data_IF_284740566613
#
_entry.id   IF_284740566613
#
_cell.length_a   1.000
_cell.length_b   1.000
_cell.length_c   1.000
_cell.angle_alpha   90.00
_cell.angle_beta   90.00
_cell.angle_gamma   90.00
#
_symmetry.space_group_name_H-M   'P 1'
#
loop_
_entity.id
_entity.type
_entity.pdbx_description
1 polymer ?
#
# COMPACT_ATOMS: atom_id res chain seq x y z
N UNK A 1 -14.65 20.46 -3.44
CA UNK A 1 -14.16 21.49 -1.84
C UNK A 1 -14.69 22.61 -2.48
N UNK A 2 -15.03 23.18 -3.79
CA UNK A 2 -15.83 24.66 -4.16
C UNK A 2 -17.40 24.47 -3.65
N UNK A 3 -18.27 23.70 -3.77
CA UNK A 3 -19.64 23.09 -3.79
C UNK A 3 -19.87 23.22 -2.03
N UNK A 4 -18.35 22.79 -1.02
CA UNK A 4 -18.51 22.74 0.31
C UNK A 4 -18.10 24.16 0.95
N UNK A 5 -17.61 25.07 0.33
CA UNK A 5 -17.45 26.50 0.43
C UNK A 5 -18.47 26.93 0.44
N UNK A 6 -19.68 26.57 -0.40
CA UNK A 6 -20.67 27.79 -0.52
C UNK A 6 -21.77 26.88 0.02
N UNK A 7 -21.67 25.84 1.06
CA UNK A 7 -22.70 25.21 2.09
C UNK A 7 -22.60 26.73 3.58
N UNK A 8 -24.09 26.78 3.27
CA UNK A 8 -24.16 27.61 4.59
C UNK A 8 -24.60 26.65 5.67
N UNK A 9 -24.21 27.25 6.85
CA UNK A 9 -24.51 26.52 8.18
C UNK A 9 -25.15 27.72 9.58
N UNK A 10 -26.16 27.19 9.80
CA UNK A 10 -27.24 28.00 10.08
C UNK A 10 -27.12 27.78 11.38
N UNK A 11 -26.53 26.60 12.26
CA UNK A 11 -26.37 26.16 13.56
C UNK A 11 -24.55 25.61 13.37
N UNK A 12 -24.08 25.16 15.03
CA UNK A 12 -22.84 24.54 14.87
C UNK A 12 -23.28 23.18 14.76
N UNK A 13 -24.44 22.13 14.51
CA UNK A 13 -24.13 21.11 13.93
C UNK A 13 -24.07 21.17 12.71
N UNK A 14 -24.70 22.10 11.59
CA UNK A 14 -24.15 21.53 10.33
C UNK A 14 -23.00 22.49 9.96
N UNK A 15 -22.20 23.42 10.90
CA UNK A 15 -20.78 24.00 10.94
C UNK A 15 -19.48 22.82 11.14
N UNK A 16 -20.03 21.77 12.17
CA UNK A 16 -19.18 20.56 12.34
C UNK A 16 -19.16 19.60 11.14
N UNK A 17 -20.65 19.47 10.48
CA UNK A 17 -20.84 18.69 9.28
C UNK A 17 -20.04 19.28 8.19
N UNK A 18 -20.11 20.75 7.77
CA UNK A 18 -19.36 21.19 6.87
C UNK A 18 -18.02 21.41 6.96
N UNK A 19 -17.45 21.08 8.01
CA UNK A 19 -16.15 21.23 8.30
C UNK A 19 -15.53 19.60 7.79
N UNK A 20 -16.95 19.13 8.57
CA UNK A 20 -16.33 17.36 8.58
C UNK A 20 -15.69 17.32 7.03
N UNK A 21 -16.79 17.40 5.58
CA UNK A 21 -16.91 17.37 4.17
C UNK A 21 -15.66 18.07 4.06
N UNK A 22 -15.08 19.47 4.41
CA UNK A 22 -13.66 19.67 3.69
C UNK A 22 -12.99 19.01 4.37
N UNK A 23 -12.38 18.95 5.66
CA UNK A 23 -11.45 17.78 5.83
C UNK A 23 -11.50 16.04 5.29
N UNK A 24 -12.50 16.13 5.09
CA UNK A 24 -12.52 14.90 4.49
C UNK A 24 -12.12 14.82 2.46
N UNK A 25 -12.96 16.04 2.17
CA UNK A 25 -12.49 16.20 0.72
C UNK A 25 -10.62 16.67 0.72
N UNK A 26 -10.07 17.42 1.57
CA UNK A 26 -9.18 17.36 1.58
C UNK A 26 -7.61 16.22 1.53
N UNK A 27 -8.40 15.72 2.93
CA UNK A 27 -7.97 14.32 2.37
C UNK A 27 -7.84 13.54 1.20
N UNK A 28 -8.92 13.03 0.77
CA UNK A 28 -9.29 12.55 -0.56
C UNK A 28 -8.03 13.37 -1.80
N UNK A 29 -8.41 14.58 -1.63
CA UNK A 29 -7.41 14.72 -2.96
C UNK A 29 -6.00 14.84 -2.60
N UNK A 30 -6.07 14.67 -1.07
CA UNK A 30 -4.15 14.37 -0.46
C UNK A 30 -3.67 13.24 -1.18
N UNK A 31 -4.82 11.80 -0.80
CA UNK A 31 -4.57 10.58 -1.07
C UNK A 31 -4.18 10.27 -2.40
N UNK A 32 -4.95 10.84 -3.38
CA UNK A 32 -5.24 10.58 -5.04
C UNK A 32 -3.97 11.20 -5.42
N UNK A 33 -3.62 12.98 -5.21
CA UNK A 33 -2.38 12.76 -5.81
C UNK A 33 -1.06 12.33 -5.24
N UNK A 34 -0.98 12.03 -4.11
CA UNK A 34 0.15 11.17 -3.33
C UNK A 34 0.17 9.83 -4.46
N UNK A 35 -1.18 9.35 -4.71
CA UNK A 35 -1.02 8.32 -5.32
C UNK A 35 -0.55 8.02 -6.56
N UNK A 36 -0.85 8.95 -7.29
CA UNK A 36 -0.73 9.69 -8.64
C UNK A 36 0.54 9.98 -9.21
N UNK A 37 1.17 10.85 -7.98
CA UNK A 37 2.68 11.29 -8.35
C UNK A 37 3.44 9.89 -7.78
N UNK A 38 3.02 9.16 -7.23
CA UNK A 38 3.93 8.13 -7.14
C UNK A 38 3.95 6.78 -8.02
N UNK A 39 2.29 7.01 -9.27
CA UNK A 39 2.66 6.09 -9.80
C UNK A 39 3.09 6.81 -11.38
N UNK A 40 3.49 8.15 -11.38
CA UNK A 40 3.71 8.87 -12.98
C UNK A 40 4.86 9.54 -12.60
N UNK A 41 4.93 10.04 -11.44
CA UNK A 41 6.20 10.51 -11.32
C UNK A 41 7.61 9.67 -10.64
N UNK A 42 8.75 10.64 -10.84
CA UNK A 42 9.70 9.79 -10.33
C UNK A 42 9.90 9.24 -8.45
N UNK A 43 10.58 8.41 -7.85
CA UNK A 43 10.28 8.53 -6.66
C UNK A 43 10.99 9.49 -5.97
N UNK A 44 10.45 10.49 -4.73
CA UNK A 44 11.06 11.12 -4.74
C UNK A 44 12.42 11.41 -3.48
N UNK A 45 13.34 11.94 -4.25
CA UNK A 45 14.85 12.59 -3.46
C UNK A 45 15.14 13.62 -4.29
N UNK A 46 16.50 14.31 -3.46
CA UNK A 46 17.16 15.10 -3.84
C UNK A 46 17.55 15.44 -5.87
N UNK A 47 17.78 14.38 -6.12
CA UNK A 47 17.58 14.25 -7.77
C UNK A 47 16.32 14.10 -8.50
N UNK A 48 15.38 13.90 -7.96
CA UNK A 48 14.19 13.50 -8.38
C UNK A 48 13.09 14.72 -8.58
N UNK A 49 13.25 15.59 -7.40
CA UNK A 49 12.31 16.39 -7.01
C UNK A 49 11.81 17.64 -7.80
N UNK A 50 12.82 18.12 -9.07
CA UNK A 50 12.27 18.82 -10.04
C UNK A 50 12.13 17.90 -11.29
N UNK A 51 12.02 17.05 -11.41
CA UNK A 51 11.13 16.01 -12.60
C UNK A 51 9.76 16.29 -13.10
N UNK A 52 9.54 16.25 -14.07
CA UNK A 52 7.89 16.29 -14.22
C UNK A 52 7.25 15.05 -13.76
N UNK A 53 6.02 15.63 -13.03
CA UNK A 53 4.84 14.28 -12.63
C UNK A 53 3.60 14.21 -12.99
N UNK A 54 2.70 15.06 -12.51
CA UNK A 54 1.45 14.77 -12.90
C UNK A 54 0.81 16.21 -12.83
N UNK A 55 -0.41 17.20 -13.67
CA UNK A 55 -1.07 18.36 -13.65
C UNK A 55 -1.53 18.14 -12.05
N UNK A 56 -1.06 18.97 -11.48
CA UNK A 56 -2.44 19.70 -10.50
C UNK A 56 -3.66 20.57 -11.21
N UNK A 57 -4.46 19.46 -11.02
CA UNK A 57 -5.82 20.21 -11.40
C UNK A 57 -7.07 20.35 -9.69
N UNK A 58 -7.26 21.58 -9.46
CA UNK A 58 -7.26 22.04 -8.63
C UNK A 58 -9.10 22.36 -8.06
N UNK A 59 -9.60 22.83 -9.13
CA UNK A 59 -10.94 23.51 -9.39
C UNK A 59 -11.75 22.12 -10.39
N UNK A 60 -13.09 22.18 -9.71
CA UNK A 60 -13.76 21.07 -10.15
C UNK A 60 -14.73 21.30 -11.44
N UNK A 61 -14.68 23.12 -12.32
CA UNK A 61 -15.06 22.89 -13.32
C UNK A 61 -14.27 22.29 -14.68
N UNK A 62 -15.32 21.84 -15.34
CA UNK A 62 -14.26 21.85 -17.08
C UNK A 62 -13.60 22.87 -17.37
N UNK A 63 -12.56 23.22 -17.50
CA UNK A 63 -11.72 24.21 -18.19
C UNK A 63 -11.39 23.60 -19.49
N UNK A 64 -11.40 24.53 -20.68
CA UNK A 64 -10.84 24.41 -21.87
C UNK A 64 -9.59 25.36 -22.10
N UNK A 65 -8.65 24.65 -21.28
CA UNK A 65 -6.96 24.97 -21.08
C UNK A 65 -6.03 23.49 -20.75
N UNK A 66 -5.16 23.59 -21.61
CA UNK A 66 -4.05 23.32 -21.53
C UNK A 66 -3.63 22.52 -19.97
N UNK A 67 -3.28 21.46 -19.36
CA UNK A 67 -2.70 21.35 -17.63
C UNK A 67 -0.80 20.84 -18.06
N UNK A 68 -0.51 22.17 -17.56
CA UNK A 68 0.74 21.83 -16.92
C UNK A 68 1.00 21.25 -16.16
N UNK A 69 2.31 20.23 -16.45
CA UNK A 69 2.58 18.73 -15.71
C UNK A 69 3.71 19.60 -14.68
N UNK A 70 2.90 19.23 -13.59
CA UNK A 70 3.59 19.71 -12.23
C UNK A 70 4.70 19.09 -11.76
N UNK A 71 5.61 19.36 -11.28
CA UNK A 71 6.85 18.68 -10.36
C UNK A 71 6.65 17.96 -9.71
N UNK A 72 7.49 16.46 -9.32
CA UNK A 72 7.61 15.83 -8.37
C UNK A 72 7.00 16.71 -6.48
N UNK A 73 8.17 17.68 -6.62
CA UNK A 73 8.09 18.81 -5.44
C UNK A 73 6.69 19.32 -5.67
N UNK A 74 6.51 19.96 -6.50
CA UNK A 74 5.00 20.81 -6.18
C UNK A 74 3.96 19.80 -5.73
N UNK A 75 3.71 18.32 -6.71
CA UNK A 75 2.75 17.62 -6.38
C UNK A 75 2.70 17.10 -4.59
N UNK A 76 3.98 16.88 -4.22
CA UNK A 76 4.04 16.77 -2.72
C UNK A 76 3.95 17.54 -1.71
N UNK A 77 4.45 18.94 -2.31
CA UNK A 77 4.25 20.15 -1.58
C UNK A 77 2.31 20.17 -1.36
N UNK A 78 1.91 20.52 -2.50
CA UNK A 78 -0.05 20.46 -2.38
C UNK A 78 -0.48 19.19 -1.45
N UNK A 79 -0.14 17.80 -1.54
CA UNK A 79 -0.21 16.80 -0.95
C UNK A 79 -0.10 17.43 0.53
N UNK A 80 0.92 17.26 1.17
CA UNK A 80 1.04 18.31 2.34
C UNK A 80 0.52 18.97 2.54
N UNK A 81 -0.07 20.34 1.89
CA UNK A 81 -0.93 21.30 2.32
C UNK A 81 -2.53 21.14 2.39
N UNK A 82 -2.89 19.83 1.52
CA UNK A 82 -4.15 19.71 1.67
C UNK A 82 -4.03 18.72 2.81
N UNK A 83 -2.95 17.92 3.57
CA UNK A 83 -3.24 17.10 4.63
C UNK A 83 -3.14 18.03 6.21
N UNK A 84 -2.57 19.35 5.92
CA UNK A 84 -2.96 20.25 6.68
C UNK A 84 -4.25 21.20 7.37
N UNK A 85 -4.82 21.30 6.19
CA UNK A 85 -6.41 21.74 5.85
C UNK A 85 -7.15 20.54 6.44
N UNK A 86 -6.71 19.33 6.04
CA UNK A 86 -7.49 17.94 6.34
C UNK A 86 -7.44 18.13 8.07
N UNK A 87 -6.43 18.11 8.95
CA UNK A 87 -5.95 18.29 10.09
C UNK A 87 -6.53 19.46 10.80
N UNK A 88 -6.45 20.53 10.21
CA UNK A 88 -7.23 21.95 10.83
C UNK A 88 -9.01 21.59 10.29
N UNK A 89 -9.43 20.88 9.74
CA UNK A 89 -11.17 21.02 9.54
C UNK A 89 -11.47 19.61 10.84
N UNK A 90 -10.54 18.58 10.49
CA UNK A 90 -11.04 17.25 11.28
C UNK A 90 -10.96 17.43 12.58
N UNK A 91 -10.03 17.70 13.08
CA UNK A 91 -9.14 17.75 14.65
C UNK A 91 -10.22 18.51 15.37
N UNK A 92 -11.03 17.48 16.88
CA UNK A 92 -11.67 17.95 17.60
C UNK A 92 -13.08 17.67 16.82
N UNK A 93 -13.34 16.98 15.90
CA UNK A 93 -14.56 16.46 15.01
C UNK A 93 -14.44 15.68 14.74
N UNK A 94 -13.72 14.31 14.87
CA UNK A 94 -13.95 12.73 14.94
C UNK A 94 -15.50 12.27 15.28
N UNK A 95 -15.51 11.25 14.42
CA UNK A 95 -16.30 10.20 14.39
C UNK A 95 -15.57 8.81 14.64
N UNK A 96 -16.19 8.59 15.73
CA UNK A 96 -15.75 6.96 16.21
C UNK A 96 -16.54 6.25 15.28
N UNK A 97 -15.63 4.86 14.77
CA UNK A 97 -16.21 3.30 14.18
C UNK A 97 -17.17 4.11 12.81
N UNK A 98 -15.79 4.25 11.84
CA UNK A 98 -17.16 4.96 11.07
C UNK A 98 -16.08 4.47 9.70
N UNK A 99 -15.43 3.37 9.37
CA UNK A 99 -14.30 2.76 8.49
C UNK A 99 -13.99 3.49 6.71
N UNK A 100 -15.55 3.76 6.70
CA UNK A 100 -16.00 4.63 5.31
C UNK A 100 -15.75 6.29 5.50
N UNK A 101 -15.24 7.22 6.51
CA UNK A 101 -15.15 7.73 6.62
C UNK A 101 -13.67 8.48 7.32
N UNK A 102 -12.93 9.45 6.53
CA UNK A 102 -11.94 9.67 6.93
C UNK A 102 -11.77 10.16 8.74
N UNK A 103 -10.85 10.54 9.52
CA UNK A 103 -10.83 11.17 10.29
C UNK A 103 -9.51 11.91 11.05
N UNK A 104 -8.92 12.19 11.74
CA UNK A 104 -7.53 12.79 12.13
C UNK A 104 -6.58 11.49 12.27
N UNK A 105 -7.34 10.35 12.22
CA UNK A 105 -6.39 9.16 12.86
C UNK A 105 -5.38 8.86 11.41
N UNK A 106 -6.36 8.85 10.21
CA UNK A 106 -6.33 8.39 8.53
C UNK A 106 -5.76 9.80 8.06
N UNK A 107 -5.65 11.20 8.61
CA UNK A 107 -4.95 11.91 8.15
C UNK A 107 -3.22 11.98 8.52
N UNK A 108 -3.38 11.28 10.17
CA UNK A 108 -1.86 11.43 10.39
C UNK A 108 -1.18 9.96 9.75
N UNK A 109 -1.75 9.04 9.53
CA UNK A 109 -1.42 7.37 8.93
C UNK A 109 -0.92 8.40 7.66
N UNK A 110 -1.53 9.22 7.00
CA UNK A 110 -0.93 9.23 5.96
C UNK A 110 -0.13 10.93 5.98
N UNK A 111 -0.06 11.67 6.89
CA UNK A 111 1.11 12.11 7.07
C UNK A 111 2.26 11.47 6.82
N UNK A 112 2.44 10.34 7.98
CA UNK A 112 3.50 9.49 8.03
C UNK A 112 4.08 8.61 6.78
N UNK A 113 3.42 8.56 6.17
CA UNK A 113 3.48 7.63 4.57
C UNK A 113 4.57 8.57 3.81
N UNK A 114 3.43 10.13 3.92
CA UNK A 114 3.98 10.95 2.68
C UNK A 114 5.07 11.57 3.33
N UNK A 115 5.64 11.65 4.70
CA UNK A 115 6.78 11.85 5.50
C UNK A 115 7.87 10.61 4.62
N UNK A 116 7.86 9.44 5.30
CA UNK A 116 8.34 8.31 4.93
C UNK A 116 8.82 8.43 3.47
N UNK A 117 8.28 8.85 2.13
CA UNK A 117 8.30 8.45 1.10
C UNK A 117 9.26 9.83 1.11
N UNK A 118 9.16 11.12 1.60
CA UNK A 118 9.87 11.80 1.00
C UNK A 118 11.41 11.49 2.18
N UNK A 119 11.81 10.67 2.75
CA UNK A 119 12.53 10.33 3.86
C UNK A 119 12.96 11.28 4.45
N UNK A 120 11.91 12.03 5.53
CA UNK A 120 11.65 13.07 6.77
C UNK A 120 11.33 12.48 7.82
N UNK A 121 12.29 11.32 8.24
CA UNK A 121 11.97 10.22 9.35
C UNK A 121 12.07 10.80 10.57
N UNK A 122 12.09 12.24 11.10
CA UNK A 122 11.48 12.91 12.10
C UNK A 122 9.65 13.28 12.11
N UNK A 123 9.62 13.84 10.96
CA UNK A 123 8.02 14.05 10.93
C UNK A 123 7.38 12.51 10.40
N UNK A 124 7.79 11.93 10.16
CA UNK A 124 7.20 10.24 9.78
C UNK A 124 7.36 9.66 10.99
N UNK A 125 7.74 9.28 11.57
CA UNK A 125 8.01 9.10 13.32
C UNK A 125 6.64 9.69 13.92
N UNK A 126 6.92 11.18 14.17
CA UNK A 126 6.07 11.83 15.14
C UNK A 126 4.30 11.79 14.44
N UNK A 127 4.42 11.08 13.23
CA UNK A 127 2.97 11.50 12.49
C UNK A 127 2.44 9.59 12.63
N UNK A 128 3.35 8.56 12.89
CA UNK A 128 2.97 7.97 13.20
C UNK A 128 2.70 7.54 14.59
N UNK A 129 3.00 8.30 15.34
CA UNK A 129 3.26 8.13 16.83
C UNK A 129 1.57 8.96 17.59
N UNK A 130 1.34 10.17 16.29
CA UNK A 130 0.44 10.35 16.62
C UNK A 130 -1.04 9.47 16.18
N UNK A 131 -1.00 9.04 15.14
CA UNK A 131 -1.97 8.03 14.95
C UNK A 131 -1.93 7.12 16.37
N UNK A 132 -0.83 6.65 16.22
CA UNK A 132 -1.11 5.51 17.26
C UNK A 132 -1.23 5.71 18.92
N UNK A 133 -1.23 6.92 18.79
CA UNK A 133 -2.09 7.93 20.19
C UNK A 133 -3.35 7.78 20.37
N UNK A 134 -3.97 7.72 19.23
CA UNK A 134 -5.74 8.00 18.80
C UNK A 134 -5.79 6.47 18.80
N UNK A 135 -5.39 5.40 18.27
CA UNK A 135 -5.64 4.27 17.61
C UNK A 135 -4.15 3.28 17.51
N UNK A 136 -4.03 2.52 18.44
CA UNK A 136 -2.35 1.03 18.14
C UNK A 136 -3.19 -0.11 18.46
N UNK A 137 -4.27 -0.62 18.62
CA UNK A 137 -4.88 -1.58 18.47
C UNK A 137 -4.24 -2.54 17.54
N UNK A 138 -4.24 -3.67 18.07
CA UNK A 138 -3.57 -4.66 16.36
C UNK A 138 -4.41 -6.30 17.15
N UNK A 139 -5.15 -6.64 15.65
CA UNK A 139 -5.79 -8.08 16.24
C UNK A 139 -4.35 -9.22 16.59
N UNK A 140 -4.37 -9.93 17.84
CA UNK A 140 -3.56 -11.04 17.47
C UNK A 140 -4.44 -12.30 17.49
N UNK A 141 -3.36 -12.76 16.37
CA UNK A 141 -3.38 -13.87 15.69
C UNK A 141 -3.27 -15.07 16.31
N UNK A 142 -2.79 -15.14 17.45
CA UNK A 142 -2.61 -16.35 18.42
C UNK A 142 -3.83 -16.79 19.15
N UNK A 143 -4.71 -15.82 19.03
CA UNK A 143 -6.29 -15.95 19.43
C UNK A 143 -7.23 -15.34 18.57
N UNK A 144 -6.96 -15.26 17.71
CA UNK A 144 -7.89 -14.75 16.03
C UNK A 144 -8.68 -16.03 15.77
N UNK A 145 -8.74 -17.04 16.04
CA UNK A 145 -9.88 -17.64 15.37
C UNK A 145 -9.59 -18.81 14.57
N UNK A 146 -10.24 -19.31 13.48
CA UNK A 146 -8.83 -20.21 12.37
C UNK A 146 -8.95 -19.78 10.94
N UNK A 147 -8.48 -20.49 10.32
CA UNK A 147 -7.99 -20.46 8.89
C UNK A 147 -9.33 -19.57 7.74
N UNK A 148 -10.63 -20.01 8.18
CA UNK A 148 -11.67 -19.75 7.48
C UNK A 148 -12.31 -18.19 8.20
N UNK A 149 -11.95 -17.23 9.30
CA UNK A 149 -11.97 -16.01 9.42
C UNK A 149 -11.23 -15.13 8.97
N UNK A 150 -11.79 -14.07 8.26
CA UNK A 150 -11.15 -13.17 7.40
C UNK A 150 -10.61 -12.45 8.48
N UNK A 151 -9.13 -11.80 7.60
CA UNK A 151 -8.36 -11.22 8.77
C UNK A 151 -9.04 -9.24 8.45
N UNK A 152 -8.95 -8.84 7.11
CA UNK A 152 -9.13 -7.99 6.92
C UNK A 152 -10.85 -7.82 7.11
N UNK A 153 -11.19 -7.01 7.90
CA UNK A 153 -12.82 -7.22 7.70
C UNK A 153 -13.32 -4.99 8.46
N UNK A 154 -14.61 -5.12 7.96
CA UNK A 154 -14.30 -3.38 8.39
C UNK A 154 -14.91 -3.37 9.61
N UNK A 155 -14.85 -4.27 10.47
CA UNK A 155 -14.76 -4.21 12.23
C UNK A 155 -13.64 -4.52 12.48
N UNK A 156 -12.28 -5.02 11.90
CA UNK A 156 -11.52 -5.12 12.67
C UNK A 156 -10.62 -3.92 13.09
N UNK A 157 -10.18 -4.04 14.47
CA UNK A 157 -9.65 -3.12 15.79
C UNK A 157 -8.79 -2.02 14.85
N UNK A 158 -7.88 -3.13 13.77
CA UNK A 158 -6.77 -2.36 12.94
C UNK A 158 -7.42 -1.72 11.86
N UNK A 159 -8.09 -1.43 11.40
CA UNK A 159 -8.88 -0.85 10.64
C UNK A 159 -8.87 0.59 11.32
N UNK A 160 -8.15 1.96 10.29
CA UNK A 160 -8.61 3.01 10.55
C UNK A 160 -9.35 3.44 9.76
N UNK A 161 -9.29 3.25 7.98
CA UNK A 161 -10.11 3.55 7.13
C UNK A 161 -9.64 2.78 5.79
N UNK A 162 -10.99 3.09 5.12
CA UNK A 162 -11.48 2.41 3.84
C UNK A 162 -11.91 2.76 3.18
N UNK A 163 -11.90 2.73 1.47
CA UNK A 163 -12.58 2.87 0.42
C UNK A 163 -13.64 2.19 0.29
N UNK A 164 -13.79 1.08 0.90
CA UNK A 164 -14.44 0.06 0.57
C UNK A 164 -13.98 -1.01 -0.88
N UNK A 165 -14.48 -2.33 -1.17
CA UNK A 165 -14.55 -3.21 -2.16
C UNK A 165 -12.86 -2.91 -2.16
N UNK A 166 -13.23 -4.74 -2.53
CA UNK A 166 -11.05 -5.29 -2.86
C UNK A 166 -11.40 -6.35 -4.39
N UNK A 167 -10.37 -6.25 -5.16
CA UNK A 167 -10.57 -7.18 -6.05
C UNK A 167 -9.31 -8.23 -6.41
N UNK A 168 -8.28 -8.10 -5.23
CA UNK A 168 -7.29 -8.83 -5.10
C UNK A 168 -7.51 -10.77 -4.76
N UNK A 169 -8.99 -10.88 -4.22
CA UNK A 169 -9.11 -12.18 -3.90
C UNK A 169 -9.29 -13.09 -5.33
N UNK A 170 -10.32 -11.87 -5.73
CA UNK A 170 -11.10 -12.41 -7.48
C UNK A 170 -9.93 -12.62 -8.30
N UNK A 171 -8.63 -12.10 -7.77
CA UNK A 171 -7.56 -12.10 -9.06
C UNK A 171 -6.37 -13.06 -9.04
N UNK A 172 -6.58 -13.28 -7.23
CA UNK A 172 -5.36 -14.71 -6.93
C UNK A 172 -6.23 -15.91 -6.94
N UNK A 173 -7.57 -16.11 -6.40
CA UNK A 173 -8.34 -17.21 -6.23
C UNK A 173 -9.18 -17.31 -7.15
N UNK A 174 -9.08 -16.79 -8.48
CA UNK A 174 -9.35 -17.08 -10.15
C UNK A 174 -8.94 -18.23 -10.48
N UNK A 175 -8.31 -19.66 -10.36
CA UNK A 175 -8.10 -20.47 -11.47
C UNK A 175 -7.68 -20.19 -13.11
N UNK A 176 -8.39 -19.35 -13.09
CA UNK A 176 -8.72 -19.15 -14.89
C UNK A 176 -7.89 -17.16 -14.77
N UNK A 177 -7.27 -16.56 -13.57
CA UNK A 177 -6.69 -15.50 -13.87
C UNK A 177 -5.01 -15.46 -13.63
N UNK A 178 -5.08 -16.65 -13.46
CA UNK A 178 -3.38 -16.88 -13.43
C UNK A 178 -2.48 -16.70 -12.38
N UNK A 179 -2.64 -15.93 -12.04
CA UNK A 179 -2.41 -14.93 -10.45
C UNK A 179 -2.28 -16.13 -9.84
N UNK A 180 -0.96 -15.77 -8.31
CA UNK A 180 -0.63 -16.39 -7.11
C UNK A 180 -0.31 -15.50 -6.73
N UNK A 181 -0.03 -15.90 -5.13
CA UNK A 181 0.75 -15.36 -4.02
C UNK A 181 2.23 -15.88 -5.30
N UNK A 182 3.67 -14.60 -4.93
CA UNK A 182 4.80 -14.82 -5.41
C UNK A 182 5.46 -15.93 -4.58
N UNK A 183 6.01 -16.97 -4.99
CA UNK A 183 7.17 -17.58 -4.23
C UNK A 183 7.74 -17.39 -3.17
N UNK A 184 8.79 -15.98 -3.88
CA UNK A 184 9.52 -14.96 -2.82
C UNK A 184 8.31 -14.29 -1.69
N UNK A 185 7.18 -14.45 -2.19
CA UNK A 185 6.76 -14.24 -0.44
C UNK A 185 5.92 -15.06 0.71
N UNK A 186 5.62 -16.14 -0.22
CA UNK A 186 5.92 -17.53 0.48
C UNK A 186 6.79 -17.67 1.47
N UNK A 187 8.09 -17.69 0.77
CA UNK A 187 9.46 -17.29 1.33
C UNK A 187 9.62 -16.97 2.98
N UNK A 188 9.16 -15.85 2.44
CA UNK A 188 9.52 -14.35 3.69
C UNK A 188 8.32 -15.19 4.94
N UNK A 189 7.63 -15.85 4.98
CA UNK A 189 6.91 -16.39 6.60
C UNK A 189 7.89 -17.84 7.26
N UNK A 190 8.00 -17.50 8.08
CA UNK A 190 8.65 -18.52 9.03
C UNK A 190 7.80 -19.33 8.99
N UNK A 191 7.70 -20.80 9.60
CA UNK A 191 7.07 -22.19 9.74
C UNK A 191 5.82 -21.74 11.10
N UNK A 192 6.57 -20.76 12.02
CA UNK A 192 5.79 -20.11 13.18
C UNK A 192 4.93 -18.66 13.25
N UNK A 193 5.00 -17.78 11.79
CA UNK A 193 4.74 -16.75 11.06
C UNK A 193 3.18 -17.08 10.68
N UNK A 194 2.05 -16.82 12.10
CA UNK A 194 0.68 -17.11 11.36
C UNK A 194 -0.04 -16.75 10.30
N UNK A 195 0.51 -15.19 9.74
CA UNK A 195 0.08 -14.68 8.72
C UNK A 195 0.06 -16.06 7.83
N UNK A 196 1.01 -16.89 7.61
CA UNK A 196 0.65 -17.78 6.51
C UNK A 196 -0.55 -18.71 6.52
N UNK A 197 -1.02 -18.91 7.48
CA UNK A 197 -2.33 -19.56 7.66
C UNK A 197 -3.15 -18.50 7.52
N UNK A 198 -3.73 -17.42 7.49
CA UNK A 198 -4.67 -16.52 8.07
C UNK A 198 -4.47 -15.82 6.60
N UNK A 199 -3.46 -15.17 6.24
CA UNK A 199 -3.40 -14.52 4.89
C UNK A 199 -3.54 -15.21 3.76
N UNK A 200 -2.91 -16.73 3.71
CA UNK A 200 -2.57 -17.57 2.34
C UNK A 200 -3.32 -18.81 2.82
N UNK A 201 -3.50 -18.80 1.06
CA UNK A 201 -4.26 -20.59 1.23
C UNK A 201 -3.93 -21.39 0.28
N UNK A 202 -3.10 -22.58 0.67
CA UNK A 202 -2.52 -23.27 -0.47
C UNK A 202 -3.62 -23.96 -1.41
N UNK A 203 -3.31 -24.21 -2.54
CA UNK A 203 -4.21 -24.54 -2.89
C UNK A 203 -4.12 -25.65 -3.56
N UNK A 204 -5.25 -27.09 -2.82
CA UNK A 204 -4.24 -28.62 -3.26
C UNK A 204 -4.10 -28.83 -4.43
N UNK A 205 -3.27 -29.99 -4.64
CA UNK A 205 -2.32 -30.36 -5.17
C UNK A 205 -1.87 -29.44 -6.35
N UNK A 206 -1.46 -28.42 -5.62
CA UNK A 206 -0.59 -27.18 -6.65
C UNK A 206 0.51 -26.38 -5.69
N UNK A 207 1.41 -25.87 -6.40
CA UNK A 207 2.16 -25.38 -5.53
C UNK A 207 1.87 -23.74 -5.08
N UNK A 208 0.40 -23.09 -5.60
CA UNK A 208 0.08 -21.93 -5.16
C UNK A 208 -0.41 -21.91 -4.00
N UNK A 209 -0.39 -20.49 -4.08
CA UNK A 209 -1.33 -19.81 -2.93
C UNK A 209 -2.37 -18.98 -3.09
N UNK A 210 -3.63 -18.87 -2.74
CA UNK A 210 -4.58 -17.80 -2.78
C UNK A 210 -4.19 -17.04 -1.87
N UNK A 211 -4.96 -15.23 -1.80
CA UNK A 211 -5.16 -14.68 -0.79
C UNK A 211 -6.52 -14.93 -0.10
N UNK A 212 -6.03 -15.39 1.39
CA UNK A 212 -6.99 -15.46 2.16
C UNK A 212 -7.31 -14.87 3.53
N UNK A 213 -6.25 -13.16 3.25
CA UNK A 213 -6.56 -12.11 3.71
C UNK A 213 -8.33 -10.85 4.12
N UNK A 214 -8.86 -11.14 3.02
CA UNK A 214 -10.22 -10.54 2.68
C UNK A 214 -11.28 -11.79 3.15
N UNK A 215 -12.74 -11.11 2.86
CA UNK A 215 -13.34 -11.99 2.64
C UNK A 215 -13.15 -12.24 1.37
N UNK A 216 -14.04 -13.65 0.97
CA UNK A 216 -13.55 -14.17 -0.10
C UNK A 216 -15.36 -13.68 -0.72
N UNK A 217 -15.37 -13.31 -2.34
CA UNK A 217 -16.37 -12.50 -2.83
C UNK A 217 -17.53 -13.59 -3.00
N UNK A 218 -17.27 -14.64 -3.58
CA UNK A 218 -18.96 -15.74 -3.36
C UNK A 218 -20.13 -15.16 -2.04
N UNK A 219 -19.37 -14.80 -1.10
CA UNK A 219 -20.92 -14.15 -0.30
C UNK A 219 -21.07 -12.75 -0.82
N UNK A 220 -22.13 -12.39 -1.34
CA UNK A 220 -22.56 -11.11 -1.54
C UNK A 220 -22.66 -10.35 -0.77
N UNK A 221 -21.68 -9.51 -0.71
CA UNK A 221 -22.20 -8.32 -0.03
C UNK A 221 -20.65 -7.90 1.35
N UNK A 222 -19.15 -8.78 0.83
CA UNK A 222 -18.08 -8.58 1.55
C UNK A 222 -16.63 -8.06 1.46
N UNK A 223 -17.08 -7.80 0.02
CA UNK A 223 -16.29 -6.40 -0.25
C UNK A 223 -16.06 -5.35 0.08
N UNK A 224 -16.17 -5.25 1.86
CA UNK A 224 -16.10 -4.51 2.40
C UNK A 224 -15.15 -3.11 2.99
N UNK A 225 -13.69 -4.26 2.47
CA UNK A 225 -12.39 -3.52 2.91
C UNK A 225 -11.65 -3.18 1.71
N UNK A 226 -10.59 -1.91 1.17
CA UNK A 226 -10.16 -2.00 0.14
C UNK A 226 -8.77 -2.48 0.51
N UNK A 227 -8.41 -2.93 -1.31
CA UNK A 227 -7.06 -3.58 -1.10
C UNK A 227 -6.24 -2.76 -1.32
N UNK A 228 -6.25 -1.63 -1.93
CA UNK A 228 -5.01 -0.93 -2.17
C UNK A 228 -5.73 0.74 -1.26
N UNK A 229 -6.53 1.06 -0.69
CA UNK A 229 -7.04 2.32 0.16
C UNK A 229 -7.27 1.92 1.56
N UNK A 230 -6.54 0.90 2.74
CA UNK A 230 -6.76 0.07 3.71
C UNK A 230 -5.83 1.16 4.54
N UNK A 231 -5.98 1.71 5.40
CA UNK A 231 -5.35 2.34 6.54
C UNK A 231 -5.73 1.34 8.03
N UNK A 232 -4.27 0.75 8.14
CA UNK A 232 -4.34 0.21 9.28
C UNK A 232 -3.64 0.39 10.73
N UNK A 233 -3.59 0.41 11.47
CA UNK A 233 -2.91 0.81 12.91
C UNK A 233 -1.19 -0.54 12.33
N UNK A 234 -1.35 -1.27 11.72
CA UNK A 234 -0.07 -1.81 11.73
C UNK A 234 0.34 -1.33 10.57
N UNK A 235 0.38 -0.28 9.44
CA UNK A 235 1.23 0.28 8.92
C UNK A 235 2.09 1.84 9.88
N UNK A 236 0.99 2.23 11.00
CA UNK A 236 1.36 2.96 11.77
C UNK A 236 2.85 2.55 12.66
N UNK A 237 2.60 1.48 13.15
CA UNK A 237 3.67 0.38 13.77
C UNK A 237 5.16 0.86 13.21
N UNK A 238 5.00 0.38 11.76
CA UNK A 238 5.84 -0.30 10.49
C UNK A 238 6.72 0.83 9.52
N UNK A 239 5.80 2.30 9.74
CA UNK A 239 5.98 3.90 9.51
C UNK A 239 6.89 4.24 10.81
N UNK A 240 6.64 3.98 11.84
CA UNK A 240 7.47 4.51 13.21
C UNK A 240 8.82 3.82 13.07
N UNK A 241 8.57 1.95 12.77
CA UNK A 241 9.93 0.96 13.63
C UNK A 241 10.56 1.88 11.90
N UNK A 242 10.29 1.90 10.81
CA UNK A 242 11.46 2.25 9.74
C UNK A 242 11.89 3.76 10.00
N UNK A 243 11.14 4.49 10.31
CA UNK A 243 11.65 5.97 10.50
C UNK A 243 12.33 6.17 11.65
N UNK A 244 12.50 5.47 12.15
CA UNK A 244 13.31 5.42 14.03
C UNK A 244 15.05 4.68 12.96
N UNK A 245 14.65 3.88 12.71
CA UNK A 245 15.89 2.99 11.99
C UNK A 245 16.70 3.75 10.95
N UNK A 246 16.07 4.12 10.19
CA UNK A 246 16.59 5.05 9.65
C UNK A 246 17.12 6.34 10.02
N UNK A 247 16.80 7.02 11.07
CA UNK A 247 17.45 8.19 12.25
C UNK A 247 18.89 7.30 12.66
N UNK A 248 18.60 6.32 13.18
CA UNK A 248 20.04 5.74 13.25
C UNK A 248 20.29 6.57 14.73
N UNK A 249 21.26 5.41 15.44
CA UNK A 249 21.93 5.55 16.60
C UNK A 249 21.00 5.03 17.81
N UNK A 250 21.41 4.44 18.97
CA UNK A 250 21.26 3.66 19.99
C UNK A 250 19.66 3.92 20.34
N UNK A 251 19.50 5.10 20.84
CA UNK A 251 18.22 5.05 21.46
C UNK A 251 17.06 5.02 20.19
N UNK A 252 17.38 5.55 19.15
CA UNK A 252 16.09 5.60 17.72
C UNK A 252 16.48 4.47 17.02
N UNK A 253 17.38 3.11 17.12
CA UNK A 253 17.09 1.81 16.74
C UNK A 253 16.50 1.15 18.33
N UNK A 254 16.86 1.51 19.68
CA UNK A 254 15.92 0.87 20.46
C UNK A 254 14.22 1.00 20.33
N UNK A 255 13.67 2.24 20.02
CA UNK A 255 12.53 2.48 19.48
C UNK A 255 11.97 1.85 18.65
N UNK A 256 12.78 1.83 17.38
CA UNK A 256 12.65 1.25 16.47
C UNK A 256 12.23 -1.06 16.49
N UNK A 257 13.06 -0.73 17.12
CA UNK A 257 12.97 -2.64 17.60
C UNK A 257 11.63 -2.84 18.79
N UNK A 258 11.67 -1.69 19.50
CA UNK A 258 10.39 -1.79 19.87
C UNK A 258 8.57 -1.44 19.37
N UNK A 259 8.97 -0.62 18.44
CA UNK A 259 7.56 -0.84 17.61
C UNK A 259 7.36 -1.85 16.57
N UNK A 260 8.57 -2.50 16.14
CA UNK A 260 8.75 -3.78 15.64
C UNK A 260 8.40 -4.93 16.20
N UNK A 261 9.14 -5.10 17.15
CA UNK A 261 8.15 -6.18 18.10
C UNK A 261 6.80 -6.21 18.70
N UNK A 262 6.51 -4.75 18.94
CA UNK A 262 5.01 -4.74 18.80
C UNK A 262 4.30 -6.03 18.08
N UNK A 263 4.06 -5.40 16.45
CA UNK A 263 3.61 -5.72 16.10
C UNK A 263 3.44 -7.40 15.96
N UNK A 264 5.12 -7.69 15.87
CA UNK A 264 5.77 -9.25 15.84
C UNK A 264 5.13 -10.27 16.95
N UNK A 265 4.83 -9.85 17.76
CA UNK A 265 4.32 -10.15 19.11
C UNK A 265 2.93 -10.88 18.59
N UNK A 266 2.09 -10.30 17.63
CA UNK A 266 0.91 -10.75 17.67
C UNK A 266 0.62 -10.95 16.32
N UNK A 267 1.58 -11.74 15.71
CA UNK A 267 2.00 -11.91 14.28
C UNK A 267 2.87 -13.40 14.51
N UNK A 268 3.73 -13.61 15.48
CA UNK A 268 4.47 -15.16 15.42
C UNK A 268 3.43 -15.92 16.47
N UNK A 269 3.80 -17.27 16.45
CA UNK A 269 3.52 -18.11 17.51
C UNK A 269 3.92 -17.78 19.13
N UNK A 270 3.40 -17.53 19.82
CA UNK A 270 4.13 -16.84 21.32
C UNK A 270 4.69 -18.11 21.93
N UNK A 271 4.74 -19.07 21.61
CA UNK A 271 6.11 -19.79 22.22
C UNK A 271 7.16 -19.60 21.52
N UNK A 272 7.18 -19.09 19.97
CA UNK A 272 8.36 -18.96 19.06
C UNK A 272 8.91 -17.30 18.69
N UNK A 273 7.93 -16.75 19.47
CA UNK A 273 8.63 -15.14 19.47
C UNK A 273 9.74 -15.14 19.90
N UNK A 274 10.74 -14.29 19.51
CA UNK A 274 11.99 -13.83 19.97
C UNK A 274 12.09 -12.09 19.91
N UNK A 275 12.35 -11.32 20.49
CA UNK A 275 12.69 -10.02 20.26
C UNK A 275 13.59 -9.88 19.15
N UNK A 276 13.28 -8.51 18.43
CA UNK A 276 14.68 -8.37 17.89
C UNK A 276 15.72 -7.80 18.33
N UNK A 277 17.05 -8.32 18.19
CA UNK A 277 18.11 -7.75 18.03
C UNK A 277 19.03 -7.01 17.19
N UNK A 278 18.61 -6.82 15.92
CA UNK A 278 19.26 -6.45 15.06
C UNK A 278 19.84 -5.20 14.99
N UNK A 279 20.82 -4.13 14.48
CA UNK A 279 21.19 -2.89 14.53
C UNK A 279 21.16 -2.26 12.61
N UNK A 280 21.52 -1.15 12.59
CA UNK A 280 22.14 -0.24 11.54
C UNK A 280 21.49 -1.29 10.16
N UNK A 281 21.98 -1.29 9.08
CA UNK A 281 21.01 -1.43 7.54
C UNK A 281 20.16 -3.00 8.16
N UNK A 282 21.02 -3.44 8.90
CA UNK A 282 20.04 -5.11 9.18
C UNK A 282 18.63 -5.05 9.52
N UNK A 283 18.43 -4.16 10.30
CA UNK A 283 17.51 -3.47 11.35
C UNK A 283 16.38 -2.87 9.80
N UNK A 284 17.04 -2.09 9.22
CA UNK A 284 16.34 -1.66 8.22
C UNK A 284 15.40 -2.57 7.22
N UNK A 285 16.00 -3.27 7.14
CA UNK A 285 16.02 -4.55 5.74
C UNK A 285 14.91 -5.18 6.60
N UNK A 286 14.99 -6.12 7.77
CA UNK A 286 14.19 -6.77 8.83
C UNK A 286 13.15 -5.58 8.89
N UNK A 287 12.94 -4.28 9.47
CA UNK A 287 11.55 -3.95 9.05
C UNK A 287 10.82 -3.93 7.85
N UNK A 288 11.79 -3.44 6.44
CA UNK A 288 10.89 -4.04 5.53
C UNK A 288 10.18 -5.11 5.26
N UNK A 289 11.28 -6.22 5.24
CA UNK A 289 10.78 -7.83 5.17
C UNK A 289 9.55 -7.83 6.12
N UNK A 290 9.23 -7.07 7.20
CA UNK A 290 8.43 -7.35 8.38
C UNK A 290 7.01 -6.39 7.20
N UNK A 291 7.12 -5.60 7.21
CA UNK A 291 6.28 -4.42 6.26
C UNK A 291 6.15 -5.14 4.90
N UNK A 292 6.57 -6.38 4.09
CA UNK A 292 6.43 -6.85 3.12
C UNK A 292 5.33 -8.15 3.53
N UNK A 293 5.78 -8.83 5.20
CA UNK A 293 4.95 -9.90 5.20
C UNK A 293 3.36 -8.86 5.64
N UNK A 294 3.53 -8.20 6.34
CA UNK A 294 2.39 -8.03 6.95
C UNK A 294 1.40 -7.09 5.77
N UNK A 295 1.76 -6.15 5.14
CA UNK A 295 1.32 -5.33 4.45
C UNK A 295 0.79 -5.79 2.61
N UNK A 296 1.17 -7.03 2.65
CA UNK A 296 1.22 -7.75 1.32
C UNK A 296 -0.51 -7.74 0.96
N UNK A 297 -0.75 -8.02 -0.52
CA UNK A 297 -2.44 -8.06 -0.98
C UNK A 297 -2.52 -6.23 -0.83
N UNK A 298 -2.33 -5.47 0.03
CA UNK A 298 -2.70 -4.04 0.27
C UNK A 298 -2.00 -3.04 -0.79
N UNK A 299 -1.83 -3.16 -1.45
CA UNK A 299 -1.06 -2.50 -2.92
C UNK A 299 0.32 -1.41 -2.41
N UNK A 300 1.01 -1.72 -1.39
CA UNK A 300 2.41 -1.36 -0.59
C UNK A 300 3.57 -1.38 -1.79
N UNK A 301 3.72 -2.65 -1.71
CA UNK A 301 4.86 -3.57 -2.22
C UNK A 301 5.51 -2.88 -3.32
N UNK A 302 5.05 -2.41 -5.14
CA UNK A 302 5.53 -1.19 -5.88
C UNK A 302 5.80 -0.47 -5.46
N UNK A 303 5.12 0.38 -4.54
CA UNK A 303 5.38 1.58 -4.11
C UNK A 303 6.93 1.71 -2.99
N UNK A 304 6.70 1.16 -2.33
CA UNK A 304 8.11 0.57 -1.68
C UNK A 304 9.11 0.01 -2.19
N UNK A 305 9.27 -0.39 -3.14
CA UNK A 305 10.36 -0.81 -3.72
C UNK A 305 10.60 0.01 -4.64
N UNK A 306 10.33 1.14 -5.27
CA UNK A 306 10.50 2.36 -5.88
C UNK A 306 10.87 3.24 -4.76
N UNK A 307 10.53 3.45 -3.71
CA UNK A 307 11.44 4.50 -2.47
C UNK A 307 12.17 4.13 -2.09
N UNK A 308 12.34 3.02 -1.72
CA UNK A 308 13.90 2.06 -1.49
C UNK A 308 14.95 1.90 -2.67
N UNK A 309 14.67 2.21 -3.79
CA UNK A 309 15.59 2.55 -4.67
C UNK A 309 16.64 3.54 -4.85
N UNK A 310 16.16 4.31 -4.06
CA UNK A 310 16.49 5.87 -3.57
C UNK A 310 16.91 5.98 -2.63
N UNK A 311 16.51 5.32 -1.10
CA UNK A 311 16.71 5.63 -0.13
C UNK A 311 18.42 5.83 -0.06
N UNK A 312 18.72 6.80 1.17
CA UNK A 312 19.76 6.94 1.84
C UNK A 312 20.66 5.68 2.40
N UNK A 313 19.62 4.87 3.36
CA UNK A 313 19.86 3.88 4.16
C UNK A 313 19.55 2.46 3.19
N UNK A 314 19.89 1.39 3.28
CA UNK A 314 19.91 0.26 3.20
C UNK A 314 19.08 0.50 1.71
N UNK A 315 19.51 1.11 0.34
CA UNK A 315 19.09 0.92 -0.90
C UNK A 315 18.79 -0.68 -1.83
N UNK A 316 17.59 -0.20 -1.85
CA UNK A 316 16.91 -1.71 -2.62
C UNK A 316 17.47 -1.28 -4.09
N UNK A 317 18.91 -2.34 -4.09
CA UNK A 317 19.53 -2.85 -5.36
C UNK A 317 19.41 -3.99 -6.36
N UNK A 318 18.20 -4.52 -5.73
CA UNK A 318 17.59 -5.73 -6.50
C UNK A 318 16.98 -5.93 -7.38
N UNK A 319 16.49 -7.29 -7.92
CA UNK A 319 15.38 -7.23 -9.05
C UNK A 319 14.29 -7.80 -8.71
N UNK A 320 12.96 -7.53 -9.17
CA UNK A 320 12.03 -8.84 -9.44
C UNK A 320 12.22 -9.84 -10.39
N UNK A 321 11.37 -10.30 -10.40
CA UNK A 321 11.66 -11.46 -11.57
C UNK A 321 9.93 -11.96 -11.62
N UNK A 322 9.32 -12.30 -12.62
CA UNK A 322 8.10 -12.27 -13.11
C UNK A 322 8.13 -13.68 -14.21
N UNK A 323 7.35 -14.76 -14.30
CA UNK A 323 7.25 -15.79 -14.78
C UNK A 323 6.18 -16.20 -15.78
N UNK A 324 5.82 -15.36 -17.00
CA UNK A 324 4.33 -15.80 -17.81
C UNK A 324 4.54 -16.89 -18.31
N UNK A 325 3.56 -18.00 -18.05
CA UNK A 325 3.36 -19.08 -18.59
C UNK A 325 2.54 -19.18 -19.81
N UNK A 326 2.14 -19.40 -20.81
CA UNK A 326 1.52 -20.45 -21.72
C UNK A 326 0.80 -21.39 -21.14
N UNK A 327 -0.36 -21.95 -21.17
CA UNK A 327 -1.13 -22.91 -20.98
C UNK A 327 -1.66 -23.26 -22.58
N UNK A 328 -1.41 -24.75 -22.66
CA UNK A 328 -2.48 -25.45 -23.75
C UNK A 328 -2.83 -26.14 -22.73
N UNK A 329 -4.17 -26.94 -23.08
CA UNK A 329 -5.18 -27.85 -22.60
C UNK A 329 -6.04 -28.46 -23.57
N UNK A 330 -5.95 -30.09 -23.77
CA UNK A 330 -6.22 -30.70 -24.01
C UNK A 330 -7.58 -31.53 -23.41
N UNK A 331 -8.62 -31.98 -23.78
CA UNK A 331 -9.31 -33.15 -23.55
C UNK A 331 -8.80 -34.54 -23.59
N UNK A 332 -8.65 -35.24 -22.18
CA UNK A 332 -8.57 -36.64 -21.86
C UNK A 332 -10.14 -37.27 -22.21
N UNK A 333 -10.11 -38.44 -23.09
CA UNK A 333 -11.56 -39.17 -23.15
C UNK A 333 -11.67 -40.21 -22.56
N UNK A 334 -10.60 -40.40 -21.73
CA UNK A 334 -10.15 -41.42 -20.95
C UNK A 334 -10.65 -41.38 -19.85
N UNK A 335 -10.41 -40.15 -19.24
CA UNK A 335 -10.88 -39.56 -17.76
C UNK A 335 -11.75 -38.46 -17.77
N UNK A 336 -11.86 -38.16 -18.95
CA UNK A 336 -13.72 -37.33 -19.05
C UNK A 336 -13.32 -36.12 -18.57
N UNK A 337 -11.91 -35.33 -18.95
CA UNK A 337 -11.37 -34.26 -17.56
C UNK A 337 -10.40 -33.57 -19.29
N UNK A 338 -10.53 -31.82 -18.63
CA UNK A 338 -9.39 -31.57 -19.40
C UNK A 338 -8.27 -31.48 -18.19
N UNK A 339 -7.24 -31.26 -19.00
CA UNK A 339 -5.39 -31.18 -18.67
C UNK A 339 -4.87 -29.63 -19.10
N UNK A 340 -4.13 -29.01 -18.46
CA UNK A 340 -3.14 -27.97 -18.64
C UNK A 340 -1.95 -28.58 -18.61
N UNK A 341 -1.50 -28.05 -19.44
CA UNK A 341 -0.16 -28.54 -19.83
C UNK A 341 0.76 -26.97 -20.16
N UNK A 342 1.89 -26.73 -19.73
CA UNK A 342 2.55 -25.36 -19.91
C UNK A 342 3.21 -25.98 -21.37
N UNK A 343 3.12 -24.68 -22.06
CA UNK A 343 3.67 -24.91 -23.76
C UNK A 343 4.69 -24.05 -23.73
N UNK A 344 4.57 -22.85 -23.02
CA UNK A 344 6.15 -22.09 -22.54
C UNK A 344 5.86 -20.96 -21.93
N UNK A 345 7.16 -20.93 -21.26
CA UNK A 345 7.27 -19.85 -20.74
C UNK A 345 8.60 -18.60 -20.47
N UNK A 346 8.17 -17.67 -20.43
CA UNK A 346 8.94 -16.19 -20.31
C UNK A 346 9.04 -15.47 -19.06
N UNK A 347 10.24 -15.52 -18.52
CA UNK A 347 10.69 -14.83 -17.55
C UNK A 347 10.89 -13.35 -18.03
N UNK A 348 10.42 -12.25 -16.87
CA UNK A 348 10.59 -11.22 -17.14
C UNK A 348 11.04 -10.74 -15.99
N UNK A 349 12.24 -9.57 -16.13
CA UNK A 349 13.02 -9.17 -14.69
C UNK A 349 13.12 -7.69 -14.53
N UNK A 350 12.18 -6.78 -13.74
CA UNK A 350 12.45 -5.56 -13.60
C UNK A 350 13.95 -5.43 -12.73
N UNK A 351 14.64 -4.53 -12.82
CA UNK A 351 16.06 -4.20 -11.71
C UNK A 351 15.88 -2.66 -11.24
N UNK A 352 16.46 -2.62 -9.90
CA UNK A 352 16.35 -1.50 -9.52
C UNK A 352 16.86 -0.42 -10.50
N UNK A 353 16.22 1.06 -10.02
CA UNK A 353 16.29 1.54 -11.13
C UNK A 353 16.04 1.82 -12.98
N UNK A 354 14.96 0.65 -13.42
CA UNK A 354 14.55 0.23 -14.36
C UNK A 354 13.53 1.69 -14.54
N UNK A 355 13.33 2.24 -16.03
CA UNK A 355 12.44 3.34 -16.37
C UNK A 355 10.77 2.79 -15.75
N UNK A 356 10.41 1.55 -16.10
CA UNK A 356 9.30 0.92 -16.49
C UNK A 356 8.91 0.72 -14.56
N UNK A 357 9.65 1.49 -13.16
CA UNK A 357 9.10 1.89 -12.22
C UNK A 357 8.31 2.95 -12.05
N UNK A 358 8.39 3.68 -13.93
CA UNK A 358 7.66 4.77 -13.39
C UNK A 358 6.57 4.97 -14.58
N UNK A 359 5.09 5.02 -14.48
CA UNK A 359 3.90 3.86 -15.33
C UNK A 359 4.10 5.01 -16.29
N UNK A 360 3.60 4.88 -17.62
CA UNK A 360 3.30 5.24 -18.89
C UNK A 360 1.69 6.04 -18.34
N UNK A 361 1.92 7.56 -18.77
CA UNK A 361 0.51 8.20 -18.66
C UNK A 361 -0.14 7.61 -19.84
N UNK A 362 -1.82 7.36 -19.04
CA UNK A 362 -2.47 6.90 -20.44
C UNK A 362 -2.81 7.58 -21.63
N UNK A 363 -2.49 6.57 -23.15
CA UNK A 363 -2.56 6.96 -24.45
C UNK A 363 -3.96 7.78 -24.38
N UNK A 364 -4.96 7.70 -24.05
CA UNK A 364 -6.00 8.23 -23.89
C UNK A 364 -5.83 9.97 -23.55
N UNK A 365 -5.04 10.08 -22.23
CA UNK A 365 -4.34 11.17 -21.51
C UNK A 365 -3.84 12.23 -22.90
N UNK A 366 -2.59 10.90 -23.18
CA UNK A 366 -1.94 12.15 -24.25
C UNK A 366 -2.11 12.47 -25.90
N UNK A 367 -3.48 12.44 -26.03
CA UNK A 367 -4.24 12.76 -27.15
C UNK A 367 -5.33 13.75 -26.91
N UNK A 368 -5.15 14.07 -25.66
CA UNK A 368 -5.89 15.47 -25.34
C UNK A 368 -5.21 16.69 -24.84
N UNK A 369 -3.80 16.30 -24.56
CA UNK A 369 -2.79 17.00 -23.75
C UNK A 369 -1.54 16.84 -24.49
N UNK A 370 -0.98 17.60 -24.56
CA UNK A 370 0.17 17.41 -25.79
C UNK A 370 1.57 17.59 -24.41
N UNK A 371 1.31 16.25 -23.72
CA UNK A 371 2.25 15.98 -22.48
C UNK A 371 3.32 14.49 -23.18
N UNK A 372 4.42 14.85 -22.70
CA UNK A 372 5.42 14.13 -23.56
C UNK A 372 5.13 12.43 -22.60
N UNK A 373 5.24 11.61 -23.22
CA UNK A 373 5.24 10.39 -22.92
C UNK A 373 6.42 10.07 -22.40
N UNK A 374 6.05 9.17 -21.00
CA UNK A 374 7.40 8.67 -20.49
C UNK A 374 7.51 7.54 -21.26
N UNK A 375 8.65 7.06 -21.90
CA UNK A 375 9.35 6.23 -23.31
C UNK A 375 8.96 4.85 -22.10
N UNK A 376 8.08 3.86 -22.61
CA UNK A 376 8.38 2.58 -22.92
C UNK A 376 8.93 1.79 -23.33
N UNK A 377 9.77 1.15 -23.19
CA UNK A 377 11.03 0.33 -23.41
C UNK A 377 10.23 -1.03 -23.84
N UNK A 378 10.30 -1.54 -24.70
CA UNK A 378 9.30 -2.88 -25.25
C UNK A 378 11.04 -4.07 -24.34
N UNK A 379 10.30 -4.57 -23.57
CA UNK A 379 11.10 -5.77 -22.60
C UNK A 379 11.33 -7.03 -23.52
N UNK A 380 12.40 -7.60 -23.59
CA UNK A 380 12.66 -9.14 -23.88
C UNK A 380 12.46 -9.58 -22.62
N UNK A 381 11.94 -11.35 -22.97
CA UNK A 381 12.35 -12.11 -21.74
C UNK A 381 13.48 -12.06 -21.20
N UNK A 382 14.22 -12.49 -20.45
CA UNK A 382 15.73 -12.77 -19.65
C UNK A 382 15.81 -14.52 -19.90
N UNK A 383 15.04 -15.24 -19.97
CA UNK A 383 14.40 -16.63 -20.33
C UNK A 383 13.69 -16.70 -21.47
N UNK A 384 13.40 -17.84 -22.20
CA UNK A 384 11.83 -18.92 -22.28
C UNK A 384 12.50 -20.17 -22.67
N UNK A 385 11.49 -20.63 -21.86
CA UNK A 385 11.48 -22.19 -22.40
C UNK A 385 10.38 -22.62 -22.86
N UNK A 386 10.52 -23.59 -23.66
CA UNK A 386 9.15 -24.34 -24.72
C UNK A 386 9.21 -26.03 -24.23
#
# INVERSE_FOLDING_TARGET
LGSADELSANNQVEELQRRRIKGEAHFLRALYYFTLVNLYGQPYCPKNVATPAVPLKLTEFVEDKDYVVNTVEEVYARVLADLEEADAYLKGNEVKNHPYRADITAVYLLKSRVYLYMQNWEEAAKHAQLCLDLQSELVDLNTFGNSETAFATASSPELIFSMGGNNIPRMLNDQFAGLSASADLIECYTQNDLRRQFFLTEVEYTEYYDCNKYVKQEATNNANVSDNFMFRTAEAWLNLAEAYACMGGENNEQEARTALDRLRQHRIETSHYEATALSGDALIEEIRAERRRELCFEGHRWFDLRRYTVSEKAPFTGSIRNTYSKYDYFWDDWEWKYYWDVSSSSTYELTAGDPAWTLQIPYEVLQFEELAPNPRHERAPISTEN
#
